data_IF_891971304148
#
_entry.id   IF_891971304148
#
_cell.length_a   1.000
_cell.length_b   1.000
_cell.length_c   1.000
_cell.angle_alpha   90.00
_cell.angle_beta   90.00
_cell.angle_gamma   90.00
#
_symmetry.space_group_name_H-M   'P 1'
#
loop_
_entity.id
_entity.type
_entity.pdbx_description
1 polymer ?
#
# COMPACT_ATOMS: atom_id res chain seq x y z
N UNK A 1 11.60 35.23 5.70
CA UNK A 1 9.87 35.18 5.80
C UNK A 1 9.44 33.48 6.94
N UNK A 2 9.52 33.70 8.06
CA UNK A 2 8.90 33.06 8.73
C UNK A 2 7.56 32.17 8.41
N UNK A 3 7.65 31.30 8.29
CA UNK A 3 6.06 30.27 7.96
C UNK A 3 6.00 29.95 9.15
N UNK A 4 4.60 30.44 9.59
CA UNK A 4 4.12 30.03 11.05
C UNK A 4 3.51 28.89 10.86
N UNK A 5 4.36 27.67 11.40
CA UNK A 5 3.52 26.42 11.58
C UNK A 5 2.57 26.16 12.86
N UNK A 6 1.34 26.59 11.77
CA UNK A 6 -0.16 26.31 12.63
C UNK A 6 0.08 25.04 13.40
N UNK A 7 -0.43 24.70 14.51
CA UNK A 7 -0.75 23.61 15.67
C UNK A 7 -0.76 21.89 14.65
N UNK A 8 0.26 21.41 14.68
CA UNK A 8 0.01 20.58 13.86
C UNK A 8 -1.01 19.57 14.85
N UNK A 9 -2.46 19.07 14.02
CA UNK A 9 -3.37 18.01 14.34
C UNK A 9 -1.63 17.09 14.89
N UNK A 10 -1.60 16.68 16.11
CA UNK A 10 -0.88 15.40 16.37
C UNK A 10 -1.87 13.90 16.30
N UNK A 11 -1.57 13.20 15.23
CA UNK A 11 -2.07 12.19 14.53
C UNK A 11 -2.75 11.90 16.03
N UNK A 12 -2.55 11.60 17.10
CA UNK A 12 -3.47 11.38 18.37
C UNK A 12 -4.43 12.03 18.69
N UNK A 13 -4.90 12.92 17.85
CA UNK A 13 -5.96 13.79 17.73
C UNK A 13 -7.20 13.13 16.62
N UNK A 14 -6.56 11.99 16.17
CA UNK A 14 -7.59 11.46 15.29
C UNK A 14 -7.93 9.98 15.67
N UNK A 15 -8.94 10.14 16.54
CA UNK A 15 -9.32 9.21 17.12
C UNK A 15 -9.88 7.87 16.35
N UNK A 16 -10.31 6.65 16.99
CA UNK A 16 -9.83 5.75 15.51
C UNK A 16 -11.42 5.97 14.57
N UNK A 17 -12.28 6.63 15.10
CA UNK A 17 -13.62 7.15 14.68
C UNK A 17 -13.09 7.62 13.20
N UNK A 18 -12.09 8.46 13.01
CA UNK A 18 -12.02 9.56 12.35
C UNK A 18 -10.83 8.61 11.41
N UNK A 19 -10.18 7.78 11.50
CA UNK A 19 -9.37 6.92 10.73
C UNK A 19 -9.98 6.49 9.43
N UNK A 20 -9.57 7.26 8.53
CA UNK A 20 -10.35 6.89 7.06
C UNK A 20 -9.38 6.03 6.16
N UNK A 21 -8.44 5.68 6.61
CA UNK A 21 -7.32 4.86 5.65
C UNK A 21 -6.08 4.44 6.40
N UNK A 22 -5.17 3.70 6.34
CA UNK A 22 -3.70 3.65 6.56
C UNK A 22 -3.24 2.93 5.75
N UNK A 23 -2.08 3.76 5.00
CA UNK A 23 -0.97 2.66 4.08
C UNK A 23 0.16 3.05 5.38
N UNK A 24 0.94 1.47 5.35
CA UNK A 24 2.24 1.88 6.21
C UNK A 24 3.43 0.47 5.39
N UNK A 25 4.02 1.34 5.04
CA UNK A 25 5.68 0.38 4.21
C UNK A 25 6.47 0.67 5.39
N UNK A 26 7.98 -0.66 4.90
CA UNK A 26 9.35 -0.49 5.57
C UNK A 26 9.82 -1.33 4.05
N UNK A 27 11.21 -0.65 4.17
CA UNK A 27 11.92 -1.42 3.47
C UNK A 27 12.09 -3.16 3.82
N UNK A 28 12.48 -3.71 2.79
CA UNK A 28 12.97 -5.16 2.81
C UNK A 28 13.80 -5.90 2.00
N UNK A 29 14.64 -6.24 2.60
CA UNK A 29 16.22 -6.61 2.05
C UNK A 29 16.93 -5.65 1.57
N UNK A 30 16.98 -4.21 1.96
CA UNK A 30 17.21 -3.02 0.98
C UNK A 30 17.12 -2.90 -0.08
N UNK A 31 16.17 -3.73 -0.86
CA UNK A 31 15.70 -3.85 -2.32
C UNK A 31 14.40 -3.40 -2.47
N UNK A 32 13.65 -4.12 -1.95
CA UNK A 32 12.02 -3.85 -1.78
C UNK A 32 11.51 -3.06 -1.41
N UNK A 33 10.27 -2.17 -0.94
CA UNK A 33 9.56 -1.69 -0.57
C UNK A 33 8.29 -2.88 0.17
N UNK A 34 8.27 -3.00 1.33
CA UNK A 34 7.29 -4.36 1.84
C UNK A 34 6.09 -3.04 2.18
N UNK A 35 5.11 -3.36 1.59
CA UNK A 35 3.97 -2.79 2.36
C UNK A 35 3.29 -3.84 2.82
N UNK A 36 3.17 -3.23 4.63
CA UNK A 36 2.90 -3.80 5.61
C UNK A 36 1.44 -4.12 5.93
N UNK A 37 0.70 -2.92 6.25
CA UNK A 37 -0.75 -2.24 5.82
C UNK A 37 -1.37 -1.64 4.69
N UNK A 38 -2.60 -1.74 4.13
CA UNK A 38 -2.95 -0.53 3.37
C UNK A 38 -4.38 -1.08 3.02
N UNK A 39 -5.05 -0.13 3.86
CA UNK A 39 -6.96 0.03 3.79
C UNK A 39 -7.54 1.39 3.82
N UNK A 40 -8.44 1.28 3.07
CA UNK A 40 -9.28 2.85 2.67
C UNK A 40 -10.65 2.05 3.07
N UNK A 41 -11.29 3.09 4.16
CA UNK A 41 -12.34 2.63 4.60
C UNK A 41 -13.46 2.59 3.17
N UNK A 42 -14.60 1.46 3.18
CA UNK A 42 -15.20 0.86 2.70
C UNK A 42 -15.87 2.09 1.78
N UNK A 43 -16.88 2.93 2.61
CA UNK A 43 -17.25 3.95 1.74
C UNK A 43 -16.65 5.33 1.24
N UNK A 44 -14.66 4.95 1.22
CA UNK A 44 -13.96 5.94 0.34
C UNK A 44 -13.94 5.13 -0.79
N UNK A 45 -13.71 4.18 -0.79
CA UNK A 45 -13.00 3.24 -1.86
C UNK A 45 -13.76 3.07 -3.35
N UNK A 46 -12.95 3.21 -4.33
CA UNK A 46 -13.64 3.52 -5.95
C UNK A 46 -13.71 5.17 -6.30
N UNK A 47 -13.09 5.68 -5.52
CA UNK A 47 -12.62 7.29 -5.45
C UNK A 47 -11.13 7.84 -5.77
N UNK A 48 -10.42 6.83 -6.01
CA UNK A 48 -9.29 6.95 -6.66
C UNK A 48 -8.04 7.01 -5.30
N UNK A 49 -9.09 7.32 -3.64
CA UNK A 49 -7.41 7.12 -2.83
C UNK A 49 -7.14 6.50 -2.45
N UNK A 50 -6.87 4.99 -2.79
CA UNK A 50 -6.01 4.11 -2.60
C UNK A 50 -5.26 4.51 -3.90
N UNK A 51 -5.27 4.71 -4.89
CA UNK A 51 -4.56 5.76 -6.02
C UNK A 51 -3.51 6.32 -5.36
N UNK A 52 -3.99 7.29 -5.11
CA UNK A 52 -3.11 8.31 -4.53
C UNK A 52 -2.31 7.94 -3.49
N UNK A 53 -2.83 6.74 -2.24
CA UNK A 53 -2.05 6.66 -0.92
C UNK A 53 -0.56 5.57 -1.83
N UNK A 54 -1.03 4.82 -2.44
CA UNK A 54 0.06 4.27 -3.41
C UNK A 54 0.90 4.91 -4.10
N UNK A 55 0.73 5.53 -4.94
CA UNK A 55 1.44 7.08 -5.42
C UNK A 55 2.49 7.12 -4.69
N UNK A 56 2.09 8.03 -3.44
CA UNK A 56 2.90 8.21 -2.30
C UNK A 56 3.90 7.95 -1.95
N UNK A 57 3.49 6.40 -1.71
CA UNK A 57 4.72 5.46 -1.15
C UNK A 57 5.63 4.56 -2.28
N UNK A 58 4.90 4.54 -3.65
CA UNK A 58 6.26 4.35 -4.72
C UNK A 58 7.05 5.09 -4.81
N UNK A 59 6.93 6.46 -4.71
CA UNK A 59 7.75 7.83 -4.59
C UNK A 59 9.01 7.93 -3.26
N UNK A 60 7.93 7.51 -2.16
CA UNK A 60 8.99 7.24 -1.48
C UNK A 60 9.99 6.16 -1.47
N UNK A 61 9.59 5.50 -1.68
CA UNK A 61 10.61 4.57 -2.29
C UNK A 61 11.22 4.33 -3.23
N UNK A 62 11.28 5.26 -4.33
CA UNK A 62 12.05 5.63 -5.05
C UNK A 62 12.66 6.28 -5.07
N UNK A 63 12.71 7.09 -3.62
CA UNK A 63 13.61 8.38 -3.16
C UNK A 63 14.85 7.65 -2.49
N UNK A 64 14.10 6.20 -2.11
CA UNK A 64 15.05 5.68 -1.06
C UNK A 64 15.71 4.60 -2.19
N UNK A 65 15.28 4.76 -3.14
CA UNK A 65 16.63 3.83 -4.42
C UNK A 65 16.26 2.58 -4.32
N UNK A 66 14.77 1.79 -3.70
CA UNK A 66 14.09 0.82 -4.05
C UNK A 66 13.70 0.52 -5.16
N UNK A 67 14.30 -1.01 -5.37
CA UNK A 67 13.79 -1.20 -7.24
C UNK A 67 12.96 -2.20 -7.13
N UNK A 68 12.29 -2.76 -6.30
CA UNK A 68 10.81 -3.62 -6.26
C UNK A 68 9.86 -3.37 -5.12
N UNK A 69 8.73 -3.83 -5.45
CA UNK A 69 7.40 -3.76 -4.28
C UNK A 69 6.98 -4.83 -3.86
N UNK A 70 6.54 -5.42 -2.97
CA UNK A 70 6.62 -6.65 -2.28
C UNK A 70 4.89 -6.52 -1.46
N UNK A 71 4.16 -7.27 -1.46
CA UNK A 71 2.88 -7.45 -0.18
C UNK A 71 2.32 -8.58 0.13
N UNK A 72 2.06 -8.82 0.85
CA UNK A 72 0.52 -9.97 1.39
C UNK A 72 -0.80 -9.78 1.16
N UNK A 73 -1.37 -10.63 0.35
CA UNK A 73 -2.77 -10.26 0.48
C UNK A 73 -3.77 -11.55 0.64
N UNK A 74 -4.76 -11.72 1.21
CA UNK A 74 -5.56 -12.46 1.03
C UNK A 74 -6.08 -12.79 -0.03
N UNK A 75 -6.26 -14.51 -0.33
CA UNK A 75 -6.31 -15.04 -1.59
C UNK A 75 -7.83 -14.60 -1.89
N UNK A 76 -8.87 -14.74 -0.96
CA UNK A 76 -10.13 -14.35 -1.53
C UNK A 76 -10.37 -12.76 -1.56
N UNK A 77 -9.29 -11.99 -1.50
CA UNK A 77 -9.42 -10.38 -1.68
C UNK A 77 -8.94 -10.02 -3.10
N UNK A 78 -9.89 -10.56 -4.45
CA UNK A 78 -9.59 -10.09 -5.78
C UNK A 78 -9.91 -9.11 -5.78
N UNK A 79 -10.36 -7.95 -5.11
CA UNK A 79 -10.14 -6.46 -5.27
C UNK A 79 -8.90 -5.64 -4.82
N UNK A 80 -8.23 -6.26 -4.30
CA UNK A 80 -6.97 -5.90 -4.01
C UNK A 80 -6.03 -6.60 -4.66
N UNK A 81 -5.94 -7.96 -5.23
CA UNK A 81 -5.27 -8.51 -6.03
C UNK A 81 -5.31 -7.69 -7.20
N UNK A 82 -6.08 -7.72 -8.12
CA UNK A 82 -6.56 -6.83 -9.35
C UNK A 82 -5.88 -5.46 -9.09
N UNK A 83 -6.24 -4.61 -7.93
CA UNK A 83 -5.20 -3.42 -7.78
C UNK A 83 -4.03 -3.77 -7.71
N UNK A 84 -3.23 -4.56 -7.55
CA UNK A 84 -1.90 -4.73 -7.34
C UNK A 84 -1.33 -5.37 -9.09
N UNK A 85 -1.90 -6.14 -9.60
CA UNK A 85 -1.58 -6.74 -10.63
C UNK A 85 -1.49 -5.24 -12.12
N UNK A 86 -2.63 -4.35 -11.76
CA UNK A 86 -2.72 -3.16 -12.58
C UNK A 86 -1.36 -2.32 -12.51
N UNK A 87 -0.68 -2.31 -11.53
CA UNK A 87 0.89 -1.78 -10.70
C UNK A 87 2.04 -3.01 -11.45
N UNK A 88 1.34 -4.10 -11.98
CA UNK A 88 2.23 -4.96 -12.29
C UNK A 88 3.31 -6.17 -11.06
N UNK A 89 2.66 -5.81 -10.15
CA UNK A 89 3.17 -7.03 -9.66
C UNK A 89 2.54 -8.20 -9.69
N UNK A 90 2.85 -9.23 -9.43
CA UNK A 90 2.51 -10.77 -9.63
C UNK A 90 2.49 -11.38 -8.16
N UNK A 91 1.56 -12.72 -8.27
CA UNK A 91 1.61 -13.83 -7.00
C UNK A 91 2.55 -14.25 -7.41
N UNK A 92 3.35 -14.58 -6.60
CA UNK A 92 4.57 -15.46 -6.31
C UNK A 92 4.85 -16.89 -5.46
N UNK A 93 3.56 -17.01 -5.12
CA UNK A 93 2.77 -18.36 -3.75
C UNK A 93 2.38 -17.90 -3.12
N UNK A 94 1.94 -19.26 -2.52
CA UNK A 94 0.69 -19.29 -1.72
C UNK A 94 1.70 -19.45 -0.01
N UNK A 95 0.87 -18.66 0.46
CA UNK A 95 1.39 -18.86 1.93
C UNK A 95 0.49 -19.73 2.62
N UNK A 96 0.69 -20.92 2.49
CA UNK A 96 -0.14 -21.84 3.79
C UNK A 96 -0.18 -21.34 5.14
N UNK A 97 -0.73 -21.64 5.85
CA UNK A 97 -0.86 -21.32 6.97
C UNK A 97 -0.33 -20.26 7.88
N UNK A 98 -0.51 -19.25 7.50
CA UNK A 98 -0.01 -17.94 7.65
C UNK A 98 -1.92 -17.14 8.28
N UNK A 99 -2.70 -17.90 7.37
CA UNK A 99 -4.19 -17.31 8.69
C UNK A 99 -4.58 -18.54 8.84
N UNK A 100 -5.76 -18.29 9.93
CA UNK A 100 -6.77 -19.36 10.70
C UNK A 100 -7.72 -19.56 9.66
N UNK A 101 -8.22 -18.83 8.74
CA UNK A 101 -9.14 -18.73 7.74
C UNK A 101 -9.01 -18.89 6.66
N UNK A 102 -7.59 -19.06 5.95
CA UNK A 102 -7.67 -18.84 4.62
C UNK A 102 -6.16 -19.45 3.85
N UNK A 103 -5.65 -19.13 3.03
CA UNK A 103 -4.83 -19.37 1.67
C UNK A 103 -4.16 -17.77 1.55
N UNK A 104 -2.68 -17.20 1.97
CA UNK A 104 -2.83 -16.05 1.83
C UNK A 104 -1.78 -16.03 0.24
N UNK A 105 -1.16 -14.55 -0.68
CA UNK A 105 -0.79 -14.69 -1.84
C UNK A 105 0.74 -13.75 -1.58
N UNK A 106 1.94 -14.27 -1.76
CA UNK A 106 2.86 -13.31 -1.62
C UNK A 106 2.90 -12.45 -3.26
N UNK A 107 2.83 -11.52 -3.26
CA UNK A 107 2.70 -10.51 -4.42
C UNK A 107 4.12 -9.72 -4.20
N UNK A 108 4.55 -9.33 -6.10
CA UNK A 108 5.57 -8.67 -5.78
C UNK A 108 5.81 -8.08 -7.76
N UNK A 109 6.63 -7.24 -7.27
CA UNK A 109 6.92 -6.58 -8.97
C UNK A 109 8.27 -5.54 -8.72
N UNK A 110 8.47 -5.55 -10.01
CA UNK A 110 9.45 -4.18 -9.65
C UNK A 110 9.11 -2.80 -9.24
N UNK A 111 9.68 -1.90 -9.23
CA UNK A 111 9.39 -0.83 -8.74
C UNK A 111 8.39 0.13 -9.69
N UNK A 112 7.61 0.36 -9.65
CA UNK A 112 6.00 0.94 -11.12
C UNK A 112 6.75 2.25 -11.35
N UNK A 113 6.58 2.33 -13.00
CA UNK A 113 7.33 3.21 -13.32
C UNK A 113 6.17 4.72 -13.04
N UNK A 114 5.06 4.70 -12.71
CA UNK A 114 4.06 5.90 -12.58
C UNK A 114 2.53 5.51 -13.50
N UNK A 115 1.82 6.26 -13.22
CA UNK A 115 0.87 5.90 -13.74
C UNK A 115 1.05 6.13 -15.16
N UNK A 116 0.14 5.66 -16.28
CA UNK A 116 -1.25 5.10 -16.06
C UNK A 116 -1.96 4.09 -15.85
N UNK A 117 -2.42 3.94 -14.44
CA UNK A 117 -2.77 2.19 -14.29
C UNK A 117 -4.36 2.18 -14.87
N UNK A 118 -4.58 2.42 -15.59
CA UNK A 118 -6.11 2.46 -16.02
C UNK A 118 -5.54 2.44 -17.86
N UNK A 119 -6.41 0.96 -18.14
CA UNK A 119 -6.38 0.61 -19.50
C UNK A 119 -8.17 0.33 -19.30
#
# INVERSE_FOLDING_TARGET
MLLEHGPEEAVSTVGPQRLRGLLWTTPFKDVELRVVAFAVHGQLQGQGLGSKGWEMAIQAGKDEGLSGVRLEVRASNTGAIRFYERRGLKAEGHLHDYYADGVGLLMRGPMPDGPPWEG
#
